data_IF_264856944638
#
_entry.id   IF_264856944638
#
_cell.length_a   1.000
_cell.length_b   1.000
_cell.length_c   1.000
_cell.angle_alpha   90.00
_cell.angle_beta   90.00
_cell.angle_gamma   90.00
#
_symmetry.space_group_name_H-M   'P 1'
#
loop_
_entity.id
_entity.type
_entity.pdbx_description
1 polymer ?
#
# COMPACT_ATOMS: atom_id res chain seq x y z
N UNK A 1 -32.91 21.87 9.35
CA UNK A 1 -32.34 22.37 10.07
C UNK A 1 -30.66 22.94 9.72
N UNK A 2 -30.36 24.03 9.59
CA UNK A 2 -29.41 24.44 9.42
C UNK A 2 -28.25 24.39 10.70
N UNK A 3 -27.80 23.01 10.68
CA UNK A 3 -26.19 23.26 11.29
C UNK A 3 -25.07 23.69 10.58
N UNK A 4 -24.74 24.82 11.21
CA UNK A 4 -23.79 25.66 10.85
C UNK A 4 -22.42 25.02 11.69
N UNK A 5 -21.75 23.87 11.45
CA UNK A 5 -21.03 23.47 11.89
C UNK A 5 -20.09 22.84 10.81
N UNK A 6 -18.82 23.49 10.62
CA UNK A 6 -17.82 23.51 9.47
C UNK A 6 -16.92 22.50 9.85
N UNK A 7 -16.35 21.46 9.63
CA UNK A 7 -15.56 20.36 9.48
C UNK A 7 -14.23 20.36 8.90
N UNK A 8 -13.14 21.08 9.40
CA UNK A 8 -11.75 21.35 8.69
C UNK A 8 -10.96 20.49 8.96
N UNK A 9 -11.06 19.50 10.08
CA UNK A 9 -10.29 18.96 10.60
C UNK A 9 -10.03 17.52 9.64
N UNK A 10 -9.16 16.66 10.23
CA UNK A 10 -9.11 14.80 9.65
C UNK A 10 -9.99 14.04 10.60
N UNK A 11 -11.21 13.67 10.66
CA UNK A 11 -11.30 12.68 11.41
C UNK A 11 -11.54 10.98 11.00
N UNK A 12 -11.13 10.26 12.18
CA UNK A 12 -10.82 8.88 12.16
C UNK A 12 -12.44 8.17 11.33
N UNK A 13 -12.16 7.76 10.63
CA UNK A 13 -13.27 6.34 9.93
C UNK A 13 -12.79 4.91 9.73
N UNK A 14 -13.81 4.32 9.50
CA UNK A 14 -13.61 3.13 9.35
C UNK A 14 -14.35 2.97 8.24
N UNK A 15 -13.59 1.88 7.24
CA UNK A 15 -14.42 2.12 5.59
C UNK A 15 -15.55 1.01 5.85
N UNK A 16 -16.86 1.04 5.44
CA UNK A 16 -17.96 0.36 5.23
C UNK A 16 -18.44 -0.13 3.76
N UNK A 17 -18.21 0.63 3.30
CA UNK A 17 -18.34 -0.16 1.69
C UNK A 17 -17.52 0.27 0.58
N UNK A 18 -17.42 -0.28 -0.75
CA UNK A 18 -16.34 0.02 -1.17
C UNK A 18 -16.73 -0.15 -3.01
N UNK A 19 -18.32 -0.73 -2.86
CA UNK A 19 -18.91 -1.08 -3.73
C UNK A 19 -19.54 0.13 -5.36
N UNK A 20 -18.56 1.37 -5.56
CA UNK A 20 -18.56 2.64 -5.81
C UNK A 20 -19.49 2.19 -7.26
N UNK A 21 -21.03 2.68 -7.84
CA UNK A 21 -21.19 2.68 -8.80
C UNK A 21 -20.69 3.32 -9.62
N UNK A 22 -19.99 4.59 -9.73
CA UNK A 22 -19.24 5.12 -10.68
C UNK A 22 -17.98 4.67 -10.86
N UNK A 23 -17.49 3.64 -10.63
CA UNK A 23 -15.90 3.34 -10.37
C UNK A 23 -15.11 3.65 -10.58
N UNK A 24 -15.19 5.40 -9.85
CA UNK A 24 -14.22 6.37 -9.44
C UNK A 24 -12.99 6.09 -8.15
N UNK A 25 -13.10 5.32 -7.18
CA UNK A 25 -12.30 5.26 -6.34
C UNK A 25 -13.02 5.19 -4.99
N UNK A 26 -14.30 5.96 -5.10
CA UNK A 26 -15.11 5.98 -3.76
C UNK A 26 -15.45 5.73 -2.91
N UNK A 27 -15.48 5.58 -1.44
CA UNK A 27 -15.87 4.96 -0.23
C UNK A 27 -17.07 5.04 0.26
N UNK A 28 -17.43 4.60 1.06
CA UNK A 28 -18.21 4.58 2.40
C UNK A 28 -17.07 4.55 3.84
N UNK A 29 -17.82 4.82 5.05
CA UNK A 29 -17.16 5.10 6.34
C UNK A 29 -18.02 5.34 7.30
N UNK A 30 -17.83 4.68 8.39
CA UNK A 30 -18.39 4.92 9.73
C UNK A 30 -17.54 6.29 10.28
N UNK A 31 -18.26 7.40 10.57
CA UNK A 31 -17.03 8.40 11.39
C UNK A 31 -18.00 9.38 11.92
N UNK A 32 -17.31 8.21 13.70
CA UNK A 32 -18.49 8.39 14.82
C UNK A 32 -18.30 9.80 15.24
N UNK A 33 -16.94 10.93 14.83
CA UNK A 33 -17.13 11.90 15.56
C UNK A 33 -17.61 13.25 14.62
N UNK A 34 -18.48 13.12 13.76
CA UNK A 34 -18.75 13.83 12.60
C UNK A 34 -20.47 13.40 12.78
N UNK A 35 -20.50 12.17 12.18
CA UNK A 35 -21.90 11.39 12.02
C UNK A 35 -22.57 10.61 13.08
N UNK A 36 -21.97 10.25 14.22
CA UNK A 36 -22.15 9.70 15.31
C UNK A 36 -22.28 7.84 14.56
N UNK A 37 -23.80 7.25 14.72
CA UNK A 37 -23.87 6.08 14.50
C UNK A 37 -24.36 6.12 13.18
N UNK A 38 -24.35 6.89 12.03
CA UNK A 38 -24.63 7.46 10.68
C UNK A 38 -23.44 6.93 9.72
N UNK A 39 -23.22 6.41 8.64
CA UNK A 39 -22.54 5.98 7.75
C UNK A 39 -22.71 7.72 6.44
N UNK A 40 -21.40 7.47 6.39
CA UNK A 40 -21.03 8.55 5.27
C UNK A 40 -21.84 8.70 3.88
N UNK A 41 -21.92 9.51 2.99
CA UNK A 41 -21.60 9.60 1.71
C UNK A 41 -20.70 9.18 1.07
N UNK A 42 -20.72 9.39 -0.27
CA UNK A 42 -19.79 8.30 -1.26
C UNK A 42 -18.32 9.56 -0.93
N UNK A 43 -17.10 9.06 -0.03
CA UNK A 43 -15.92 10.15 -0.30
C UNK A 43 -15.20 9.53 -1.09
N UNK A 44 -15.09 11.01 -2.09
CA UNK A 44 -13.91 11.35 -2.70
C UNK A 44 -12.78 10.60 -2.87
N UNK A 45 -11.61 10.19 -3.46
CA UNK A 45 -10.33 10.04 -3.04
C UNK A 45 -9.62 11.15 -3.62
N UNK A 46 -8.58 11.51 -2.50
CA UNK A 46 -7.33 12.50 -2.01
C UNK A 46 -6.51 11.19 -2.97
N UNK A 47 -6.25 11.51 -3.83
CA UNK A 47 -5.45 10.02 -4.21
C UNK A 47 -4.13 11.24 -4.33
N UNK A 48 -2.93 10.53 -4.08
CA UNK A 48 -1.50 11.04 -3.88
C UNK A 48 -0.80 11.42 -5.79
N UNK A 49 -1.66 10.80 -6.66
CA UNK A 49 -1.06 10.82 -8.27
C UNK A 49 -2.49 10.54 -8.99
N UNK A 50 -2.85 11.57 -9.95
CA UNK A 50 -3.94 11.32 -11.14
C UNK A 50 -3.94 12.08 -11.94
N UNK A 51 -4.88 11.54 -13.09
CA UNK A 51 -4.79 12.27 -14.21
C UNK A 51 -5.98 11.09 -15.31
N UNK A 52 -5.93 11.80 -16.69
CA UNK A 52 -6.37 11.06 -18.06
C UNK A 52 -5.30 9.99 -17.82
N UNK A 53 -5.94 8.47 -17.94
CA UNK A 53 -5.11 7.20 -18.37
C UNK A 53 -3.79 6.96 -17.53
N UNK A 54 -4.09 7.23 -15.57
CA UNK A 54 -2.68 7.48 -15.05
C UNK A 54 -3.11 7.72 -13.24
N UNK A 55 -2.85 7.21 -12.64
CA UNK A 55 -2.82 7.01 -11.44
C UNK A 55 -2.10 6.45 -10.23
N UNK A 56 -2.49 6.77 -9.20
CA UNK A 56 -2.42 5.56 -8.27
C UNK A 56 -3.61 4.77 -7.21
N UNK A 57 -4.08 4.08 -8.18
CA UNK A 57 -5.41 3.01 -7.66
C UNK A 57 -5.06 2.54 -6.28
N UNK A 58 -4.90 2.65 -5.42
CA UNK A 58 -4.75 1.76 -4.26
C UNK A 58 -6.12 1.77 -3.15
N UNK A 59 -7.16 1.12 -3.55
CA UNK A 59 -7.97 1.34 -2.64
C UNK A 59 -8.44 0.35 -1.20
N UNK A 60 -8.92 1.22 -0.55
CA UNK A 60 -8.50 0.49 1.17
C UNK A 60 -9.98 -0.69 1.36
N UNK A 61 -9.46 -1.45 1.88
CA UNK A 61 -11.01 -2.35 2.34
C UNK A 61 -11.81 -2.33 3.42
N UNK A 62 -13.05 -2.50 3.65
CA UNK A 62 -13.81 -2.74 3.92
C UNK A 62 -13.17 -3.22 5.59
N UNK A 63 -13.48 -2.38 6.82
CA UNK A 63 -12.72 -2.58 8.02
C UNK A 63 -11.50 -1.99 8.23
N UNK A 64 -10.96 -1.28 7.17
CA UNK A 64 -9.62 -0.46 7.28
C UNK A 64 -10.04 0.84 7.54
N UNK A 65 -9.10 1.07 8.30
CA UNK A 65 -9.27 2.46 9.16
C UNK A 65 -8.23 3.55 8.27
N UNK A 66 -9.29 4.73 8.03
CA UNK A 66 -9.38 5.92 7.21
C UNK A 66 -9.53 7.28 7.78
N UNK A 67 -8.52 7.67 7.11
CA UNK A 67 -8.90 9.86 7.64
C UNK A 67 -9.87 9.92 6.44
N UNK A 68 -10.94 10.82 7.20
CA UNK A 68 -12.04 11.46 6.32
C UNK A 68 -12.23 12.53 6.81
N UNK A 69 -12.06 13.85 5.59
CA UNK A 69 -12.17 15.15 5.33
C UNK A 69 -13.48 15.38 4.58
N UNK A 70 -13.70 16.69 4.52
CA UNK A 70 -15.02 17.37 4.14
C UNK A 70 -14.52 18.37 3.20
N UNK A 71 -15.02 18.70 1.66
CA UNK A 71 -14.96 19.65 1.26
C UNK A 71 -15.89 20.96 1.89
N UNK A 72 -14.60 22.00 1.93
CA UNK A 72 -15.10 23.59 2.39
C UNK A 72 -15.77 23.38 4.34
N UNK A 73 -15.21 21.88 4.61
CA UNK A 73 -16.10 21.48 5.79
C UNK A 73 -17.68 20.93 5.97
N UNK A 74 -17.84 20.54 4.75
CA UNK A 74 -19.37 20.21 4.82
C UNK A 74 -19.38 18.71 5.00
N UNK A 75 -20.08 17.89 5.56
CA UNK A 75 -20.20 16.62 5.47
C UNK A 75 -20.86 15.87 4.74
N UNK A 76 -21.45 16.63 3.84
CA UNK A 76 -22.38 15.94 2.79
C UNK A 76 -21.30 15.74 1.33
N UNK A 77 -20.31 16.49 1.72
CA UNK A 77 -19.04 15.89 0.60
C UNK A 77 -17.84 15.62 1.34
N UNK A 78 -17.74 14.17 1.69
CA UNK A 78 -16.87 13.79 2.35
C UNK A 78 -15.69 13.00 1.33
N UNK A 79 -14.18 13.21 1.68
CA UNK A 79 -13.50 13.11 1.29
C UNK A 79 -12.55 11.63 2.27
N UNK A 80 -11.96 10.86 1.24
CA UNK A 80 -10.83 10.28 2.32
C UNK A 80 -9.45 10.44 1.72
N UNK A 81 -8.18 10.26 2.69
CA UNK A 81 -7.15 10.94 2.47
C UNK A 81 -6.42 9.92 3.68
N UNK A 82 -5.84 8.46 2.82
CA UNK A 82 -4.92 7.76 3.28
C UNK A 82 -5.67 6.93 4.20
N UNK A 83 -4.57 6.19 4.53
CA UNK A 83 -5.03 4.77 6.05
C UNK A 83 -4.28 5.33 7.17
N UNK A 84 -4.97 4.78 8.42
CA UNK A 84 -4.95 4.52 9.66
C UNK A 84 -4.29 2.82 9.84
N UNK A 85 -3.39 2.89 10.78
CA UNK A 85 -3.42 1.33 11.93
C UNK A 85 -3.75 2.20 13.55
N UNK A 86 -4.77 0.88 13.89
CA UNK A 86 -5.25 1.28 14.73
C UNK A 86 -4.23 0.05 16.14
N UNK A 87 -3.26 -1.20 15.14
CA UNK A 87 -2.51 -1.71 16.10
C UNK A 87 -1.15 -2.36 15.08
N UNK A 88 -0.34 -2.52 16.00
CA UNK A 88 0.99 -3.20 14.70
C UNK A 88 0.21 -4.51 13.94
N UNK A 89 -0.63 -5.27 14.83
CA UNK A 89 -1.23 -6.44 13.72
C UNK A 89 -1.58 -6.31 13.10
N UNK A 90 -2.34 -4.55 12.22
CA UNK A 90 -2.72 -4.12 11.06
C UNK A 90 -1.81 -4.11 9.88
N UNK A 91 -0.03 -3.57 10.83
CA UNK A 91 0.75 -3.21 9.80
C UNK A 91 1.43 -4.34 8.95
N UNK A 92 1.81 -4.05 7.69
CA UNK A 92 2.60 -4.77 6.82
C UNK A 92 3.75 -5.78 7.77
N UNK A 93 3.70 -7.14 7.41
CA UNK A 93 4.51 -8.22 8.20
C UNK A 93 5.84 -7.78 8.13
N UNK A 94 6.77 -7.19 7.19
CA UNK A 94 7.94 -6.85 6.89
C UNK A 94 8.42 -5.92 7.86
N UNK A 95 8.00 -5.29 8.79
CA UNK A 95 9.06 -4.09 9.53
C UNK A 95 8.54 -4.20 11.13
N UNK A 96 8.75 -5.30 11.76
CA UNK A 96 9.09 -5.06 13.11
C UNK A 96 10.65 -5.48 13.20
N UNK A 97 10.80 -4.27 12.61
CA UNK A 97 12.43 -4.21 12.73
C UNK A 97 12.28 -2.80 13.62
N UNK A 98 12.78 -2.92 14.86
CA UNK A 98 13.04 -1.59 15.51
C UNK A 98 14.05 -0.69 14.83
N UNK A 99 13.90 1.04 15.42
CA UNK A 99 14.80 1.69 15.25
C UNK A 99 16.23 1.17 14.91
N UNK A 100 16.87 1.28 13.66
CA UNK A 100 16.62 2.47 12.57
C UNK A 100 15.69 1.91 11.52
N UNK A 101 14.52 2.76 11.18
CA UNK A 101 14.00 2.20 10.21
C UNK A 101 14.50 2.47 8.57
N UNK A 102 15.06 1.23 8.43
CA UNK A 102 16.13 0.68 6.89
C UNK A 102 15.07 0.18 5.79
N UNK A 103 13.81 0.57 5.96
CA UNK A 103 13.46 -0.46 5.13
C UNK A 103 11.52 0.37 5.13
N UNK A 104 11.83 0.68 3.10
CA UNK A 104 10.22 0.99 2.62
C UNK A 104 9.97 -0.22 1.91
N UNK A 105 8.52 -0.40 2.21
CA UNK A 105 7.45 -1.39 2.08
C UNK A 105 6.29 -1.61 1.40
N UNK A 106 5.96 -1.82 0.18
CA UNK A 106 4.82 -1.77 -0.42
C UNK A 106 3.90 -3.07 -0.71
N UNK A 107 2.94 -3.33 0.40
CA UNK A 107 2.40 -4.57 0.09
C UNK A 107 1.03 -5.01 0.34
N UNK A 108 0.57 -5.75 -0.72
CA UNK A 108 -0.47 -6.06 -0.61
C UNK A 108 -1.27 -7.56 0.73
N UNK A 109 -2.29 -7.53 0.73
CA UNK A 109 -2.90 -8.62 1.92
C UNK A 109 -2.56 -9.52 1.25
N UNK A 110 -2.92 -10.20 0.19
CA UNK A 110 -1.88 -11.49 -0.67
C UNK A 110 -0.56 -11.55 -0.53
N UNK A 111 -0.03 -10.83 -0.29
CA UNK A 111 1.84 -10.71 -0.31
C UNK A 111 2.53 -10.48 -1.00
N UNK A 112 1.93 -9.85 -2.43
CA UNK A 112 2.84 -9.51 -3.39
C UNK A 112 3.51 -8.03 -2.52
N UNK A 113 4.58 -7.63 -3.10
CA UNK A 113 4.88 -6.33 -2.50
C UNK A 113 6.48 -6.01 -3.28
N UNK A 114 7.07 -4.55 -2.60
CA UNK A 114 8.19 -4.15 -3.18
C UNK A 114 8.35 -3.30 -2.20
N UNK A 115 9.78 -3.90 -1.77
CA UNK A 115 11.05 -3.94 -0.48
C UNK A 115 12.11 -3.03 -1.20
N UNK A 116 12.17 -2.35 -0.43
CA UNK A 116 13.80 -1.17 -0.45
C UNK A 116 14.21 -1.27 1.02
N UNK A 117 15.25 -2.10 0.94
CA UNK A 117 16.20 -2.21 2.11
C UNK A 117 17.25 -1.70 1.87
N UNK A 118 17.48 -0.68 3.78
CA UNK A 118 18.79 -0.12 3.08
C UNK A 118 19.97 -0.44 3.92
N UNK A 119 19.65 -1.71 4.44
CA UNK A 119 20.89 -2.30 5.34
C UNK A 119 21.88 -3.01 4.86
N UNK A 120 23.15 -1.62 5.23
CA UNK A 120 24.29 -2.14 4.76
C UNK A 120 25.30 -3.18 4.68
N UNK A 121 25.12 -3.55 3.92
CA UNK A 121 26.04 -4.85 2.62
C UNK A 121 24.82 -5.84 2.85
N UNK A 122 23.91 -6.01 3.26
CA UNK A 122 22.66 -6.71 3.13
C UNK A 122 21.83 -6.30 2.28
N UNK A 123 21.47 -5.27 2.51
CA UNK A 123 20.01 -4.48 1.67
C UNK A 123 19.89 -4.28 0.07
N UNK A 124 19.17 -3.90 -0.64
CA UNK A 124 18.76 -4.10 -2.06
C UNK A 124 17.20 -3.98 -2.24
N UNK A 125 17.00 -3.96 -3.20
CA UNK A 125 15.51 -3.81 -3.69
C UNK A 125 15.21 -5.04 -4.01
N UNK A 126 13.88 -5.59 -3.68
CA UNK A 126 12.91 -6.80 -3.90
C UNK A 126 11.78 -6.54 -4.16
N UNK A 127 11.36 -7.74 -5.61
CA UNK A 127 9.93 -7.52 -6.08
C UNK A 127 9.52 -8.89 -5.51
N UNK A 128 8.50 -9.33 -4.79
CA UNK A 128 8.11 -10.27 -4.81
C UNK A 128 6.55 -10.47 -4.84
N UNK A 129 5.89 -11.79 -5.66
CA UNK A 129 4.82 -12.07 -5.74
C UNK A 129 4.53 -12.71 -3.62
N UNK A 130 3.13 -12.78 -3.87
CA UNK A 130 2.46 -13.88 -2.73
C UNK A 130 2.95 -15.66 -3.67
N UNK A 131 3.22 -16.03 -4.67
CA UNK A 131 3.71 -17.42 -4.56
C UNK A 131 4.98 -17.35 -4.78
N UNK A 132 6.01 -16.69 -4.00
CA UNK A 132 7.10 -16.69 -4.11
C UNK A 132 8.19 -16.27 -5.25
N UNK A 133 7.64 -16.19 -6.33
CA UNK A 133 8.62 -15.53 -7.78
C UNK A 133 9.27 -14.42 -6.89
N UNK A 134 10.48 -14.02 -7.33
CA UNK A 134 11.02 -13.27 -6.82
C UNK A 134 12.15 -12.53 -8.06
N UNK A 135 12.16 -10.88 -7.73
CA UNK A 135 13.46 -10.16 -8.43
C UNK A 135 14.12 -9.71 -7.39
N UNK A 136 15.45 -9.61 -7.20
CA UNK A 136 15.97 -8.71 -5.98
C UNK A 136 17.56 -8.41 -6.68
N UNK A 137 17.72 -7.48 -6.73
CA UNK A 137 19.01 -6.53 -6.76
C UNK A 137 19.73 -6.18 -5.38
N UNK A 138 20.85 -6.65 -5.10
CA UNK A 138 21.74 -6.19 -4.01
C UNK A 138 23.05 -5.71 -4.77
N UNK A 139 23.77 -5.92 -4.02
CA UNK A 139 25.44 -5.22 -3.86
C UNK A 139 26.19 -6.51 -4.25
N UNK A 140 25.56 -7.68 -3.34
CA UNK A 140 26.18 -9.35 -4.19
C UNK A 140 25.69 -9.32 -5.66
N UNK A 141 25.06 -8.60 -6.19
CA UNK A 141 24.38 -9.07 -7.78
C UNK A 141 22.60 -8.94 -7.87
N UNK A 142 22.04 -9.59 -9.21
CA UNK A 142 20.88 -9.65 -9.45
C UNK A 142 20.45 -10.95 -9.88
N UNK A 143 19.22 -10.98 -9.07
CA UNK A 143 18.67 -12.65 -9.21
C UNK A 143 17.13 -12.36 -9.48
N UNK A 144 16.59 -13.49 -10.22
CA UNK A 144 15.46 -13.49 -10.68
C UNK A 144 15.66 -14.96 -10.75
N UNK A 145 14.00 -15.07 -9.34
CA UNK A 145 13.97 -16.66 -9.49
C UNK A 145 12.25 -16.65 -9.65
N UNK A 146 12.12 -17.59 -9.87
CA UNK A 146 10.52 -18.08 -10.34
C UNK A 146 9.58 -19.15 -9.22
N UNK A 147 10.20 -19.01 -8.17
CA UNK A 147 9.81 -19.86 -7.02
C UNK A 147 9.70 -21.13 -7.19
N UNK A 148 9.78 -21.95 -8.57
CA UNK A 148 9.53 -23.11 -8.41
C UNK A 148 11.10 -24.17 -9.01
N UNK A 149 12.07 -23.39 -8.86
CA UNK A 149 13.55 -23.95 -9.43
C UNK A 149 14.03 -23.37 -10.70
N UNK A 150 13.55 -22.63 -11.19
CA UNK A 150 14.23 -21.58 -12.34
C UNK A 150 14.96 -20.68 -11.71
N UNK A 151 16.60 -20.28 -12.12
CA UNK A 151 17.05 -18.99 -11.45
C UNK A 151 17.78 -18.16 -12.67
N UNK A 152 17.99 -17.82 -12.52
CA UNK A 152 19.18 -16.64 -13.57
C UNK A 152 19.85 -15.52 -12.01
N UNK A 153 21.01 -15.68 -12.03
CA UNK A 153 21.95 -15.01 -11.09
C UNK A 153 23.12 -14.28 -11.90
N UNK A 154 23.23 -12.95 -11.75
CA UNK A 154 24.39 -11.85 -12.31
C UNK A 154 25.12 -11.46 -10.71
N UNK A 155 26.26 -11.90 -11.25
CA UNK A 155 27.20 -11.48 -9.80
C UNK A 155 29.01 -11.33 -10.66
N UNK A 156 28.88 -10.06 -10.98
CA UNK A 156 30.21 -9.05 -11.77
C UNK A 156 29.90 -9.51 -12.83
N UNK A 157 31.14 -10.05 -13.49
CA UNK A 157 30.86 -10.38 -14.93
C UNK A 157 30.33 -11.78 -15.24
N UNK A 158 30.03 -12.60 -13.83
CA UNK A 158 29.42 -13.99 -14.34
C UNK A 158 28.08 -13.94 -14.87
N UNK A 159 27.15 -15.14 -15.46
CA UNK A 159 25.84 -15.42 -15.16
C UNK A 159 26.02 -17.05 -15.06
N UNK A 160 24.63 -17.13 -14.47
CA UNK A 160 24.67 -18.39 -13.82
C UNK A 160 23.19 -18.94 -14.09
N UNK A 161 22.30 -19.86 -14.56
CA UNK A 161 21.04 -20.08 -15.19
C UNK A 161 20.97 -21.69 -14.25
N UNK A 162 20.04 -21.32 -13.37
CA UNK A 162 19.37 -22.71 -12.75
C UNK A 162 20.69 -23.52 -12.36
N UNK A 163 21.50 -22.44 -11.01
CA UNK A 163 22.81 -22.85 -10.38
C UNK A 163 23.89 -24.11 -10.28
N UNK A 164 24.24 -22.88 -12.11
CA UNK A 164 25.75 -23.87 -12.56
C UNK A 164 24.86 -25.21 -13.64
N UNK A 165 23.49 -24.94 -13.66
CA UNK A 165 23.49 -25.97 -15.37
C UNK A 165 23.95 -25.18 -16.73
N UNK A 166 24.17 -23.81 -16.84
CA UNK A 166 24.64 -23.04 -17.75
C UNK A 166 25.32 -21.54 -16.99
N UNK A 167 26.17 -22.00 -17.51
CA UNK A 167 27.21 -20.63 -16.77
C UNK A 167 28.02 -19.89 -17.99
N UNK A 168 28.28 -18.28 -17.95
CA UNK A 168 29.22 -17.35 -18.91
C UNK A 168 29.62 -16.36 -17.50
N UNK A 169 31.22 -16.60 -18.06
CA UNK A 169 32.49 -16.28 -17.13
C UNK A 169 32.74 -15.25 -17.71
#
# INVERSE_FOLDING_TARGET
>A
MNNDHTFYGKYRGVVTDIDDPLMIGRIKANVPDVMGDDESGWAMPCAPFGGSGMGFFALPKVGAGVWIEFEHGDPDYPIWSGCWWGSVAEMPPARLVPPPYNKVLIQTDAGNSILLDDTPGIGGITLQTSGGQKITMTSLGITIDDGIGGTIQLTGPQVSINDGALEVI
#
